data_IF_898205389178
#
_entry.id   IF_898205389178
#
_cell.length_a   1.000
_cell.length_b   1.000
_cell.length_c   1.000
_cell.angle_alpha   90.00
_cell.angle_beta   90.00
_cell.angle_gamma   90.00
#
_symmetry.space_group_name_H-M   'P 1'
#
loop_
_entity.id
_entity.type
_entity.pdbx_description
1 polymer ?
#
# COMPACT_ATOMS: atom_id res chain seq x y z
N UNK A 1 -11.73 2.58 6.20
CA UNK A 1 -11.03 3.61 5.66
C UNK A 1 -11.00 3.19 3.90
N UNK A 2 -10.55 4.24 2.81
CA UNK A 2 -10.35 4.34 2.02
C UNK A 2 -9.23 5.15 0.88
N UNK A 3 -8.41 4.65 0.50
CA UNK A 3 -7.24 5.71 -0.38
C UNK A 3 -6.52 5.04 -1.64
N UNK A 4 -6.69 6.06 -2.47
CA UNK A 4 -6.16 5.80 -3.79
C UNK A 4 -4.61 6.37 -4.10
N UNK A 5 -3.75 5.69 -4.40
CA UNK A 5 -1.97 5.83 -4.59
C UNK A 5 -1.91 5.98 -6.24
N UNK A 6 -1.49 6.83 -6.70
CA UNK A 6 -1.08 7.11 -7.84
C UNK A 6 0.71 6.75 -8.24
N UNK A 7 0.41 5.58 -8.67
CA UNK A 7 2.38 5.22 -8.63
C UNK A 7 2.92 5.67 -10.47
N UNK A 8 4.57 6.12 -9.64
CA UNK A 8 4.77 6.55 -10.89
C UNK A 8 6.17 5.97 -11.57
N UNK A 9 6.35 4.86 -11.05
CA UNK A 9 7.36 4.00 -11.06
C UNK A 9 7.91 2.68 -11.25
N UNK A 10 6.68 2.37 -10.12
CA UNK A 10 6.40 1.01 -9.73
C UNK A 10 4.63 0.21 -10.86
N UNK A 11 4.35 -0.58 -11.06
CA UNK A 11 3.51 -1.11 -11.39
C UNK A 11 2.39 -1.38 -10.06
N UNK A 12 1.36 -1.14 -10.37
CA UNK A 12 0.28 -1.25 -9.02
C UNK A 12 0.42 -3.21 -8.92
N UNK A 13 0.79 -4.09 -9.65
CA UNK A 13 0.26 -5.38 -9.16
C UNK A 13 1.41 -5.82 -8.51
N UNK A 14 2.41 -5.49 -8.63
CA UNK A 14 3.94 -5.70 -8.27
C UNK A 14 3.94 -5.06 -6.55
N UNK A 15 3.14 -3.40 -6.40
CA UNK A 15 3.21 -3.06 -5.06
C UNK A 15 2.30 -4.21 -4.14
N UNK A 16 1.27 -4.46 -4.93
CA UNK A 16 -0.07 -5.30 -4.00
C UNK A 16 0.66 -6.79 -3.69
N UNK A 17 1.63 -6.66 -4.16
CA UNK A 17 1.56 -8.47 -4.02
C UNK A 17 3.00 -8.14 -3.04
N UNK A 18 3.76 -7.17 -3.00
CA UNK A 18 4.86 -6.74 -1.87
C UNK A 18 3.42 -6.50 -0.35
N UNK A 19 2.70 -5.89 -0.53
CA UNK A 19 1.94 -5.44 1.29
C UNK A 19 1.53 -6.65 1.10
N UNK A 20 0.93 -7.80 0.59
CA UNK A 20 0.45 -8.90 1.03
C UNK A 20 1.67 -9.65 1.19
N UNK A 21 3.10 -9.74 1.07
CA UNK A 21 3.67 -10.68 1.21
C UNK A 21 4.51 -9.81 2.75
N UNK A 22 4.45 -9.08 3.11
CA UNK A 22 5.07 -7.97 4.17
C UNK A 22 3.77 -8.35 5.36
N UNK A 23 2.77 -8.77 5.19
CA UNK A 23 1.89 -8.67 6.24
C UNK A 23 1.51 -8.01 6.93
N UNK A 24 1.67 -6.32 6.22
CA UNK A 24 1.73 -5.00 7.27
C UNK A 24 0.25 -5.15 7.46
N UNK A 25 -1.09 -5.66 6.94
CA UNK A 25 -2.36 -6.34 7.71
C UNK A 25 -1.99 -7.74 8.59
N UNK A 26 -2.75 -7.04 9.73
CA UNK A 26 -3.40 -8.18 10.47
C UNK A 26 -4.53 -9.03 10.34
N UNK A 27 -4.80 -10.18 10.77
CA UNK A 27 -6.40 -11.06 10.45
C UNK A 27 -7.49 -10.22 10.97
N UNK A 28 -7.32 -9.21 11.97
CA UNK A 28 -8.40 -8.09 12.35
C UNK A 28 -8.75 -7.07 11.74
N UNK A 29 -8.25 -6.57 10.05
CA UNK A 29 -8.37 -5.84 8.96
C UNK A 29 -9.04 -6.45 7.96
N UNK A 30 -10.03 -6.25 7.44
CA UNK A 30 -10.68 -6.68 6.16
C UNK A 30 -9.99 -5.78 5.31
N UNK A 31 -9.47 -5.93 4.74
CA UNK A 31 -8.94 -5.15 3.01
C UNK A 31 -9.02 -5.67 1.65
N UNK A 32 -9.04 -4.94 0.75
CA UNK A 32 -9.43 -5.12 -0.69
C UNK A 32 -8.24 -4.02 -1.50
N UNK A 33 -8.09 -4.24 -2.43
CA UNK A 33 -7.77 -3.50 -3.91
C UNK A 33 -8.31 -3.62 -4.78
N UNK A 34 -8.46 -2.36 -5.13
CA UNK A 34 -8.74 -1.87 -6.88
C UNK A 34 -7.91 -1.54 -7.49
N UNK A 35 -7.70 -1.92 -8.48
CA UNK A 35 -6.12 -1.74 -9.47
C UNK A 35 -7.03 -0.92 -10.79
N UNK A 36 -6.13 0.05 -11.11
CA UNK A 36 -6.42 0.84 -11.82
C UNK A 36 -5.42 0.66 -12.95
N UNK A 37 -5.38 -0.30 -14.47
CA UNK A 37 -4.03 0.06 -14.93
C UNK A 37 -4.00 1.11 -15.74
N UNK A 38 -5.22 1.72 -16.55
CA UNK A 38 -4.83 2.83 -17.29
C UNK A 38 -3.69 4.19 -16.75
N UNK A 39 -4.56 4.23 -15.36
CA UNK A 39 -3.85 5.55 -14.21
C UNK A 39 -2.40 5.18 -13.85
N UNK A 40 -2.52 3.52 -13.73
CA UNK A 40 -1.38 2.69 -12.91
C UNK A 40 -1.67 3.55 -11.70
N UNK A 41 -2.76 3.38 -10.84
CA UNK A 41 -3.45 3.40 -9.70
C UNK A 41 -3.63 2.25 -9.17
N UNK A 42 -3.57 2.46 -7.54
CA UNK A 42 -4.44 1.47 -6.73
C UNK A 42 -4.98 1.92 -5.49
N UNK A 43 -5.79 1.59 -5.43
CA UNK A 43 -7.16 1.95 -4.27
C UNK A 43 -7.25 1.10 -3.04
N UNK A 44 -6.64 1.09 -1.72
CA UNK A 44 -7.00 0.19 -1.24
C UNK A 44 -8.45 0.51 -0.02
N UNK A 45 -8.73 -0.57 0.35
CA UNK A 45 -9.74 -0.10 1.16
C UNK A 45 -9.56 -1.18 2.52
N UNK A 46 -9.62 -0.50 3.43
CA UNK A 46 -9.14 -0.98 5.08
C UNK A 46 -10.64 -1.08 5.74
N UNK A 47 -10.67 -2.33 6.07
CA UNK A 47 -11.81 -2.15 7.38
C UNK A 47 -11.39 -2.97 8.67
N UNK A 48 -11.04 -2.39 9.89
CA UNK A 48 -11.04 -2.72 11.15
C UNK A 48 -12.13 -3.56 11.43
N UNK A 49 -12.40 -5.15 12.09
CA UNK A 49 -13.30 -5.74 12.37
C UNK A 49 -13.05 -6.11 13.59
N UNK A 50 -12.23 -5.80 14.29
CA UNK A 50 -12.13 -5.81 15.95
C UNK A 50 -12.75 -4.71 16.90
N UNK A 51 -13.06 -5.06 18.04
CA UNK A 51 -13.62 -3.94 19.29
C UNK A 51 -13.07 -2.52 18.94
N UNK A 52 -12.44 -2.05 20.31
CA UNK A 52 -12.94 -0.75 20.23
C UNK A 52 -12.02 0.12 19.24
N UNK A 53 -12.26 1.22 18.67
CA UNK A 53 -11.52 2.80 18.27
C UNK A 53 -11.24 1.70 16.46
N UNK A 54 -12.04 1.08 15.98
CA UNK A 54 -11.69 1.31 14.50
C UNK A 54 -10.88 2.51 13.79
N UNK A 55 -11.35 3.55 13.98
CA UNK A 55 -11.07 4.63 13.38
C UNK A 55 -9.98 5.15 13.35
N UNK A 56 -8.66 4.74 14.43
CA UNK A 56 -7.25 4.89 14.89
C UNK A 56 -6.67 3.73 14.09
N UNK A 57 -6.88 2.37 14.35
CA UNK A 57 -6.15 1.28 13.71
C UNK A 57 -6.16 1.27 12.37
N UNK A 58 -7.69 1.82 11.66
CA UNK A 58 -7.48 1.22 10.33
C UNK A 58 -6.36 3.05 10.03
N UNK A 59 -6.79 3.67 10.17
CA UNK A 59 -5.52 5.37 10.00
C UNK A 59 -4.22 4.98 10.12
N UNK A 60 -3.64 4.06 11.21
CA UNK A 60 -2.51 3.70 12.17
C UNK A 60 -2.45 2.73 10.88
N UNK A 61 -2.36 1.86 10.25
CA UNK A 61 -2.16 0.58 9.29
C UNK A 61 -2.37 1.46 7.89
N UNK A 62 -3.27 2.65 7.21
CA UNK A 62 -3.30 2.94 6.19
C UNK A 62 -1.75 4.55 6.17
N UNK A 63 -1.56 4.63 7.23
CA UNK A 63 -0.03 5.08 7.54
C UNK A 63 1.11 4.59 6.68
N UNK A 64 0.70 3.07 7.55
CA UNK A 64 2.13 2.11 7.56
C UNK A 64 2.44 1.56 5.67
N UNK A 65 1.01 1.69 5.02
CA UNK A 65 0.83 1.65 3.86
C UNK A 65 0.99 2.43 2.84
N UNK A 66 0.91 3.23 3.63
CA UNK A 66 1.33 4.60 2.23
C UNK A 66 2.69 4.99 3.18
N UNK A 67 3.63 5.22 3.95
CA UNK A 67 4.53 4.88 4.20
C UNK A 67 5.62 3.75 2.69
N UNK A 68 4.95 2.52 3.20
CA UNK A 68 5.32 1.25 2.25
C UNK A 68 5.76 1.63 0.88
N UNK A 69 4.27 1.62 0.69
CA UNK A 69 3.96 2.86 -0.92
C UNK A 69 5.41 3.23 -1.29
N UNK A 70 4.97 4.43 -0.51
CA UNK A 70 5.93 5.90 -1.22
C UNK A 70 8.26 5.03 -0.75
N UNK A 71 7.90 4.33 -0.13
CA UNK A 71 9.44 3.67 0.11
C UNK A 71 9.72 2.47 -1.46
N UNK A 72 8.73 1.94 -1.95
CA UNK A 72 8.89 1.68 -2.88
C UNK A 72 8.67 2.19 -4.29
N UNK A 73 7.77 2.89 -4.79
CA UNK A 73 7.43 3.65 -5.74
C UNK A 73 8.64 5.27 -5.43
N UNK A 74 9.87 4.31 -5.49
CA UNK A 74 10.84 5.39 -6.09
C UNK A 74 11.35 5.51 -7.38
N UNK A 75 11.74 6.27 -7.83
CA UNK A 75 12.40 5.93 -9.09
C UNK A 75 13.89 5.44 -9.13
N UNK A 76 14.07 3.93 -9.99
CA UNK A 76 15.17 3.68 -9.84
C UNK A 76 15.88 4.61 -9.82
N UNK A 77 16.70 4.45 -8.95
CA UNK A 77 18.42 4.89 -8.67
C UNK A 77 18.95 4.79 -9.74
N UNK A 78 19.70 5.29 -10.55
CA UNK A 78 21.06 5.15 -11.60
C UNK A 78 21.47 4.59 -10.35
N UNK A 79 22.16 3.10 -11.02
CA UNK A 79 23.07 2.19 -10.01
C UNK A 79 24.45 3.16 -10.25
N UNK A 80 24.34 3.94 -9.20
CA UNK A 80 25.95 4.44 -9.29
C UNK A 80 26.72 3.89 -9.44
N UNK A 81 27.44 3.61 -10.55
CA UNK A 81 28.58 2.70 -10.96
C UNK A 81 29.84 3.59 -9.73
N UNK A 82 29.60 2.82 -8.71
CA UNK A 82 30.88 2.64 -8.27
C UNK A 82 31.21 1.68 -8.35
N UNK A 83 32.39 2.00 -9.28
CA UNK A 83 33.82 1.74 -9.83
C UNK A 83 34.40 1.06 -8.69
#
# INVERSE_FOLDING_TARGET
>A
MVKTFFLKHRDAKDIVRRIHTLGILDYRFNWGVDLDEKLNALTIHVAYTGGDEPEEKEAKVMKEIEAFIKAIDVAPEEKESKK
#
